data_IF_671367179148
#
_entry.id   IF_671367179148
#
_cell.length_a   1.000
_cell.length_b   1.000
_cell.length_c   1.000
_cell.angle_alpha   90.00
_cell.angle_beta   90.00
_cell.angle_gamma   90.00
#
_symmetry.space_group_name_H-M   'P 1'
#
loop_
_entity.id
_entity.type
_entity.pdbx_description
1 polymer ?
#
# COMPACT_ATOMS: atom_id res chain seq x y z
N UNK A 1 15.29 29.96 -11.37
CA UNK A 1 14.58 28.86 -11.53
C UNK A 1 12.76 28.72 -11.43
N UNK A 2 12.25 29.34 -9.97
CA UNK A 2 11.35 29.34 -9.31
C UNK A 2 10.62 30.56 -10.17
N UNK A 3 11.33 31.13 -10.65
CA UNK A 3 10.37 32.50 -11.31
C UNK A 3 10.30 32.52 -12.70
N UNK A 4 10.81 31.36 -13.55
CA UNK A 4 10.57 31.51 -14.95
C UNK A 4 9.48 29.90 -14.92
N UNK A 5 9.30 29.10 -14.04
CA UNK A 5 8.70 28.03 -13.53
C UNK A 5 6.93 28.40 -13.45
N UNK A 6 7.05 29.88 -12.50
CA UNK A 6 5.42 30.34 -12.38
C UNK A 6 5.19 30.67 -13.44
N UNK A 7 5.97 31.97 -14.28
CA UNK A 7 5.60 32.37 -15.48
C UNK A 7 4.84 31.45 -16.60
N UNK A 8 5.91 30.12 -16.57
CA UNK A 8 5.42 29.34 -17.65
C UNK A 8 3.86 28.54 -16.99
N UNK A 9 3.72 28.59 -15.33
CA UNK A 9 2.25 27.80 -15.07
C UNK A 9 1.12 28.81 -15.40
N UNK A 10 1.73 30.46 -15.04
CA UNK A 10 0.60 30.99 -15.42
C UNK A 10 0.03 31.02 -16.85
N UNK A 11 1.26 31.53 -17.72
CA UNK A 11 0.76 31.23 -19.23
C UNK A 11 0.40 29.93 -19.67
N UNK A 12 0.52 29.11 -19.07
CA UNK A 12 -0.29 27.83 -19.58
C UNK A 12 -1.57 27.53 -18.92
N UNK A 13 -1.78 27.79 -17.52
CA UNK A 13 -2.94 27.93 -17.03
C UNK A 13 -3.89 29.51 -17.49
N UNK A 14 -3.47 29.82 -17.84
CA UNK A 14 -4.49 31.34 -19.00
C UNK A 14 -4.87 30.77 -20.27
N UNK A 15 -3.58 30.30 -20.83
CA UNK A 15 -4.24 29.03 -21.97
C UNK A 15 -4.87 28.18 -21.64
N UNK A 16 -4.97 27.54 -20.90
CA UNK A 16 -6.13 26.21 -20.40
C UNK A 16 -7.54 26.78 -20.53
N UNK A 17 -7.77 27.95 -19.29
CA UNK A 17 -8.65 28.66 -19.12
C UNK A 17 -9.03 29.21 -20.31
N UNK A 18 -8.32 29.76 -21.78
CA UNK A 18 -8.98 30.59 -22.64
C UNK A 18 -8.84 29.32 -23.64
N UNK A 19 -8.22 28.00 -23.56
CA UNK A 19 -8.72 27.02 -24.92
C UNK A 19 -9.41 25.92 -24.52
N UNK A 20 -10.59 26.22 -25.33
CA UNK A 20 -11.59 25.47 -25.14
C UNK A 20 -11.14 23.85 -25.62
N UNK A 21 -10.75 22.73 -24.58
CA UNK A 21 -9.93 21.48 -24.81
C UNK A 21 -11.54 20.85 -25.40
N UNK A 22 -11.49 19.60 -26.05
CA UNK A 22 -12.09 18.75 -26.34
C UNK A 22 -12.23 16.97 -25.09
N UNK A 23 -13.87 16.79 -24.96
CA UNK A 23 -13.97 15.80 -24.78
C UNK A 23 -14.49 14.85 -25.73
N UNK A 24 -14.41 13.28 -25.74
CA UNK A 24 -14.41 12.25 -26.98
C UNK A 24 -16.24 12.18 -27.53
N UNK A 25 -16.95 12.54 -26.42
CA UNK A 25 -18.27 11.78 -26.06
C UNK A 25 -19.43 13.02 -26.55
N UNK A 26 -18.83 14.68 -27.33
CA UNK A 26 -20.04 15.46 -27.22
C UNK A 26 -20.11 15.87 -29.23
N UNK A 27 -19.23 15.33 -29.88
CA UNK A 27 -19.89 16.04 -31.07
C UNK A 27 -19.49 16.82 -31.40
N UNK A 28 -17.93 17.92 -31.84
CA UNK A 28 -17.74 18.95 -32.03
C UNK A 28 -17.35 20.16 -30.88
N UNK A 29 -15.90 20.79 -30.44
CA UNK A 29 -15.38 21.92 -31.57
C UNK A 29 -13.64 22.00 -31.29
N UNK A 30 -12.91 22.12 -32.31
CA UNK A 30 -11.53 22.34 -32.03
C UNK A 30 -11.01 24.04 -31.77
N UNK A 31 -9.43 23.79 -31.55
CA UNK A 31 -8.79 25.46 -31.38
C UNK A 31 -8.29 25.64 -32.12
N UNK A 32 -7.91 26.99 -32.61
CA UNK A 32 -7.20 27.27 -34.38
C UNK A 32 -5.54 27.27 -34.11
N UNK A 33 -4.98 26.65 -34.79
CA UNK A 33 -3.32 26.76 -34.74
C UNK A 33 -3.22 27.96 -35.76
N UNK A 34 -2.26 29.27 -35.19
CA UNK A 34 -1.95 30.21 -35.72
C UNK A 34 -0.89 29.76 -37.12
N UNK A 35 -1.17 29.52 -37.61
CA UNK A 35 -0.47 29.70 -39.28
C UNK A 35 -0.88 30.22 -40.00
N UNK A 36 -0.98 30.70 -40.91
CA UNK A 36 -1.84 31.19 -42.08
C UNK A 36 -0.55 30.69 -43.22
N UNK A 37 -1.01 29.58 -43.58
CA UNK A 37 -0.75 29.26 -44.86
C UNK A 37 -2.05 29.33 -45.92
N UNK A 38 -1.90 29.99 -47.05
CA UNK A 38 -3.16 30.64 -47.85
C UNK A 38 -3.61 29.86 -48.67
N UNK A 39 -3.23 28.12 -48.74
CA UNK A 39 -3.72 27.61 -49.67
C UNK A 39 -3.39 25.97 -49.32
N UNK A 40 -3.75 25.61 -47.93
CA UNK A 40 -3.94 24.30 -47.86
C UNK A 40 -5.62 24.21 -46.45
N UNK A 41 -6.58 23.39 -46.95
CA UNK A 41 -7.34 23.07 -46.36
C UNK A 41 -7.03 22.18 -45.25
N UNK A 42 -7.30 22.49 -44.00
CA UNK A 42 -6.43 21.78 -42.91
C UNK A 42 -7.63 20.97 -42.03
N UNK A 43 -7.64 19.63 -42.42
CA UNK A 43 -8.64 18.63 -41.89
C UNK A 43 -8.23 18.45 -40.31
N UNK A 44 -8.81 18.63 -39.65
CA UNK A 44 -8.92 18.31 -38.13
C UNK A 44 -7.91 17.14 -37.25
N UNK A 45 -6.77 17.06 -37.12
CA UNK A 45 -6.27 16.04 -36.55
C UNK A 45 -6.77 15.47 -35.15
N UNK A 46 -7.46 14.40 -35.05
CA UNK A 46 -7.84 13.97 -33.48
C UNK A 46 -7.03 13.75 -32.66
N UNK A 47 -7.27 14.10 -31.81
CA UNK A 47 -6.07 14.27 -30.45
C UNK A 47 -6.50 13.15 -29.78
N UNK A 48 -6.27 12.02 -29.58
CA UNK A 48 -6.21 10.60 -28.90
C UNK A 48 -5.85 10.83 -27.47
N UNK A 49 -4.79 11.56 -26.69
CA UNK A 49 -3.53 11.25 -26.20
C UNK A 49 -3.31 12.85 -25.19
N UNK A 50 -3.20 13.24 -24.12
CA UNK A 50 -2.61 14.24 -23.96
C UNK A 50 -1.56 14.33 -22.15
N UNK A 51 -0.71 14.45 -22.07
CA UNK A 51 0.16 14.63 -21.11
C UNK A 51 -0.33 15.39 -19.86
N UNK A 52 -0.59 14.92 -18.91
CA UNK A 52 -0.94 15.16 -17.89
C UNK A 52 0.59 15.43 -16.75
N UNK A 53 0.52 16.07 -15.81
CA UNK A 53 1.57 16.66 -14.85
C UNK A 53 0.92 16.00 -13.53
N UNK A 54 1.58 14.87 -12.74
CA UNK A 54 1.56 14.01 -11.78
C UNK A 54 2.48 14.73 -11.18
N UNK A 55 2.23 14.77 -9.71
CA UNK A 55 3.58 14.76 -9.07
C UNK A 55 3.73 13.14 -8.29
N UNK A 56 5.02 13.10 -8.04
CA UNK A 56 4.86 11.79 -7.51
C UNK A 56 5.85 11.92 -6.14
N UNK A 57 5.32 11.04 -4.99
CA UNK A 57 6.27 11.26 -4.07
C UNK A 57 7.17 10.49 -3.68
N UNK A 58 7.12 9.01 -4.10
CA UNK A 58 7.74 7.95 -3.99
C UNK A 58 8.25 7.36 -5.49
N UNK A 59 8.42 8.31 -6.07
CA UNK A 59 9.19 7.99 -7.35
C UNK A 59 10.55 7.04 -7.28
N UNK A 60 10.38 5.63 -8.30
CA UNK A 60 11.33 5.28 -8.55
C UNK A 60 12.19 4.80 -9.69
N UNK A 61 13.33 4.82 -10.03
CA UNK A 61 13.89 4.15 -11.37
C UNK A 61 13.53 3.45 -11.97
N UNK A 62 13.43 3.24 -13.16
CA UNK A 62 13.21 2.21 -13.62
C UNK A 62 14.01 1.24 -13.70
N UNK A 63 15.36 1.60 -14.17
CA UNK A 63 16.41 1.07 -14.74
C UNK A 63 17.15 2.31 -13.58
N UNK A 64 18.00 0.58 -12.80
CA UNK A 64 19.20 1.24 -12.20
C UNK A 64 20.33 2.41 -13.01
N UNK A 65 20.68 3.42 -12.69
CA UNK A 65 21.67 4.41 -13.25
C UNK A 65 22.74 3.40 -12.86
N UNK A 66 23.35 2.53 -13.64
CA UNK A 66 24.47 1.71 -13.72
C UNK A 66 26.01 2.51 -13.79
N UNK A 67 26.17 3.07 -12.82
CA UNK A 67 27.84 4.01 -12.28
C UNK A 67 27.12 5.25 -12.23
N UNK A 68 28.78 5.97 -11.83
CA UNK A 68 28.40 7.32 -11.59
C UNK A 68 28.82 8.23 -12.28
N UNK A 69 27.44 8.40 -13.43
CA UNK A 69 27.84 9.19 -14.77
C UNK A 69 26.11 10.18 -14.55
N UNK A 70 26.28 11.22 -14.12
CA UNK A 70 26.96 12.36 -14.34
C UNK A 70 27.23 12.66 -15.79
N UNK A 71 27.36 11.65 -16.67
CA UNK A 71 27.42 11.92 -18.22
C UNK A 71 26.21 12.59 -18.69
N UNK A 72 25.51 14.15 -19.03
CA UNK A 72 24.76 14.10 -20.09
C UNK A 72 25.27 14.08 -21.26
N UNK A 73 24.80 12.36 -21.83
CA UNK A 73 24.99 11.89 -22.86
C UNK A 73 23.92 12.15 -23.25
N UNK A 74 23.45 13.17 -24.69
CA UNK A 74 22.24 13.51 -25.07
C UNK A 74 21.52 12.58 -25.95
N UNK A 75 22.16 11.48 -25.76
CA UNK A 75 21.29 10.04 -27.24
C UNK A 75 20.35 9.26 -25.78
N UNK A 76 20.47 9.20 -24.69
CA UNK A 76 20.05 8.03 -23.61
C UNK A 76 19.96 8.26 -22.37
N UNK A 77 19.15 9.74 -22.20
CA UNK A 77 19.25 10.30 -20.78
C UNK A 77 17.32 10.05 -20.50
N UNK A 78 16.89 8.62 -20.15
CA UNK A 78 15.49 8.16 -20.00
C UNK A 78 15.49 9.18 -18.32
N UNK A 79 14.39 9.91 -17.94
CA UNK A 79 14.06 10.30 -17.02
C UNK A 79 12.91 9.39 -16.53
N UNK A 80 13.34 8.13 -16.69
CA UNK A 80 11.97 6.82 -16.59
C UNK A 80 11.66 6.89 -15.17
N UNK A 81 10.87 7.49 -14.40
CA UNK A 81 10.40 7.13 -13.22
C UNK A 81 9.06 6.09 -13.03
N UNK A 82 8.92 5.44 -12.49
CA UNK A 82 7.79 4.33 -11.72
C UNK A 82 7.14 5.00 -10.27
N UNK A 83 6.00 5.02 -10.56
CA UNK A 83 5.03 4.81 -9.04
C UNK A 83 4.90 3.57 -8.87
N UNK A 84 5.49 3.33 -7.78
CA UNK A 84 5.51 1.81 -6.79
C UNK A 84 4.42 1.52 -6.41
N UNK A 85 3.16 2.20 -6.50
CA UNK A 85 2.11 2.58 -5.50
C UNK A 85 2.14 1.46 -4.04
N UNK A 86 0.93 0.30 -4.07
CA UNK A 86 0.57 -0.35 -2.98
C UNK A 86 1.98 -1.18 -1.90
N UNK A 87 1.50 -1.16 -0.85
CA UNK A 87 2.60 -1.98 0.08
C UNK A 87 2.46 -3.34 -0.50
N UNK A 88 3.04 -4.33 -0.63
CA UNK A 88 2.99 -5.95 -0.59
C UNK A 88 2.74 -6.29 0.65
N UNK A 89 3.34 -6.31 1.65
CA UNK A 89 3.37 -6.70 3.21
C UNK A 89 4.45 -5.82 3.95
N UNK A 90 3.85 -6.01 5.57
CA UNK A 90 5.08 -5.18 6.48
C UNK A 90 5.18 -6.36 7.12
N UNK A 91 6.60 -6.24 7.23
CA UNK A 91 7.37 -7.85 8.11
C UNK A 91 7.75 -7.05 9.79
N UNK A 92 7.66 -7.25 9.89
CA UNK A 92 7.64 -7.02 12.22
C UNK A 92 8.77 -7.36 12.98
N UNK A 93 9.84 -7.23 13.09
CA UNK A 93 10.90 -7.97 13.79
C UNK A 93 10.95 -7.47 15.55
N UNK A 94 11.31 -8.34 16.37
CA UNK A 94 11.54 -8.44 17.61
C UNK A 94 12.98 -7.57 17.75
N UNK A 95 13.16 -6.69 18.67
CA UNK A 95 14.18 -6.21 18.46
C UNK A 95 15.27 -6.32 20.07
N UNK A 96 16.60 -6.45 20.52
CA UNK A 96 16.93 -7.58 21.87
C UNK A 96 16.09 -6.21 23.06
N UNK A 97 16.08 -6.96 24.19
CA UNK A 97 16.04 -6.36 24.93
C UNK A 97 17.07 -4.80 25.86
N UNK A 98 15.80 -3.89 25.89
CA UNK A 98 16.35 -2.86 26.37
C UNK A 98 15.97 -1.31 26.19
N UNK A 99 15.58 -0.92 25.61
CA UNK A 99 14.61 -0.04 25.14
C UNK A 99 13.59 0.85 24.42
N UNK A 100 12.29 1.03 24.52
CA UNK A 100 10.85 1.06 24.72
C UNK A 100 11.16 1.15 22.33
N UNK A 101 9.98 -0.02 22.72
CA UNK A 101 9.65 -0.79 20.89
C UNK A 101 10.36 -1.76 20.74
N UNK A 102 10.23 -2.81 21.53
CA UNK A 102 10.03 -4.26 21.24
C UNK A 102 10.10 -4.60 19.74
N UNK A 103 9.27 -4.02 19.26
CA UNK A 103 9.05 -4.64 17.70
C UNK A 103 9.20 -3.31 16.55
N UNK A 104 10.15 -3.99 15.53
CA UNK A 104 10.31 -2.96 14.48
C UNK A 104 9.72 -2.88 13.35
N UNK A 105 9.06 -2.34 12.31
CA UNK A 105 8.27 -2.70 11.37
C UNK A 105 9.41 -2.75 10.11
N UNK A 106 9.01 -2.98 9.30
CA UNK A 106 9.79 -3.08 7.51
C UNK A 106 8.63 -3.07 6.58
N UNK A 107 8.14 -1.88 6.05
CA UNK A 107 6.94 -2.29 4.87
C UNK A 107 7.75 -2.02 3.81
N UNK A 108 7.48 -3.38 3.10
CA UNK A 108 7.94 -3.45 1.37
C UNK A 108 6.85 -3.62 0.40
N UNK A 109 7.16 -3.05 -0.51
CA UNK A 109 6.60 -2.20 -1.72
C UNK A 109 6.44 -3.67 -2.65
N UNK A 110 5.13 -4.03 -3.81
CA UNK A 110 5.60 -4.84 -4.62
C UNK A 110 6.61 -4.85 -5.21
N UNK A 111 7.03 -3.52 -5.51
CA UNK A 111 8.20 -3.81 -6.09
C UNK A 111 9.66 -4.60 -5.81
N UNK A 112 9.91 -4.09 -4.29
CA UNK A 112 10.88 -4.49 -4.06
C UNK A 112 10.92 -6.18 -3.62
N UNK A 113 9.71 -6.28 -3.30
CA UNK A 113 9.16 -8.19 -3.08
C UNK A 113 9.20 -8.63 -3.95
N UNK A 114 8.66 -8.07 -5.38
CA UNK A 114 9.49 -8.96 -6.71
C UNK A 114 11.16 -8.77 -7.06
N UNK A 115 11.84 -7.66 -7.10
CA UNK A 115 13.17 -7.48 -6.99
C UNK A 115 14.24 -8.31 -6.04
N UNK A 116 13.34 -8.77 -4.65
CA UNK A 116 13.96 -9.92 -3.88
C UNK A 116 14.09 -11.09 -4.31
N UNK A 117 13.01 -12.08 -5.07
CA UNK A 117 12.49 -12.88 -5.57
C UNK A 117 13.43 -12.67 -6.89
N UNK A 118 13.63 -11.78 -7.70
CA UNK A 118 14.45 -11.93 -8.76
C UNK A 118 15.92 -12.29 -8.31
N UNK A 119 16.49 -11.54 -7.32
CA UNK A 119 17.72 -12.06 -6.75
C UNK A 119 17.83 -13.55 -6.08
N UNK A 120 16.95 -14.07 -6.45
CA UNK A 120 17.00 -15.28 -5.08
C UNK A 120 16.68 -15.84 -3.54
N UNK A 121 16.04 -14.51 -3.51
CA UNK A 121 15.82 -14.13 -1.72
C UNK A 121 13.88 -14.44 -1.48
N UNK A 122 13.92 -14.31 -0.64
CA UNK A 122 12.15 -14.79 -0.05
C UNK A 122 11.42 -13.40 -0.37
N UNK A 123 10.30 -13.14 -0.63
CA UNK A 123 9.42 -11.74 -0.61
C UNK A 123 9.29 -11.53 0.40
N UNK A 124 8.98 -12.04 1.42
CA UNK A 124 9.04 -11.71 3.23
C UNK A 124 10.41 -11.92 3.77
N UNK A 125 11.07 -10.78 4.09
CA UNK A 125 12.31 -11.50 4.65
C UNK A 125 12.52 -12.14 6.02
N UNK A 126 12.69 -13.18 6.31
CA UNK A 126 12.29 -13.83 7.50
C UNK A 126 13.91 -13.51 8.33
N UNK A 127 15.07 -13.49 7.77
CA UNK A 127 16.17 -13.34 8.44
C UNK A 127 16.76 -12.36 9.48
N UNK A 128 16.81 -12.64 10.37
CA UNK A 128 17.29 -11.59 11.35
C UNK A 128 18.32 -10.89 10.89
N UNK A 129 18.51 -9.77 10.76
CA UNK A 129 19.31 -7.87 10.74
C UNK A 129 20.09 -7.70 11.56
N UNK A 130 20.93 -7.54 11.76
CA UNK A 130 20.72 -6.73 13.21
C UNK A 130 20.41 -6.64 14.56
N UNK A 131 20.89 -8.23 15.02
CA UNK A 131 20.44 -8.12 16.34
C UNK A 131 18.65 -8.90 16.31
N UNK A 132 18.18 -8.52 15.63
CA UNK A 132 16.55 -8.00 15.51
C UNK A 132 15.83 -9.83 15.16
N UNK A 133 14.38 -10.01 15.85
CA UNK A 133 14.56 -11.49 15.33
C UNK A 133 12.85 -11.36 14.54
N UNK A 134 13.12 -12.04 13.24
CA UNK A 134 11.29 -12.17 12.65
C UNK A 134 10.22 -12.47 13.61
N UNK A 135 9.41 -11.47 13.91
CA UNK A 135 8.28 -11.82 14.29
C UNK A 135 6.93 -12.14 14.02
N UNK A 136 6.71 -11.41 13.13
CA UNK A 136 5.31 -11.49 12.20
C UNK A 136 5.58 -10.88 11.01
N UNK A 137 4.76 -11.11 9.96
CA UNK A 137 4.23 -10.38 8.83
C UNK A 137 2.83 -10.27 8.20
N UNK A 138 2.57 -9.22 7.90
CA UNK A 138 1.26 -8.43 7.50
C UNK A 138 0.65 -8.73 5.63
N UNK A 139 0.35 -8.96 5.49
CA UNK A 139 0.17 -9.54 3.89
C UNK A 139 -1.60 -9.59 4.09
N UNK A 140 -2.33 -8.82 2.69
CA UNK A 140 -3.52 -8.58 2.22
C UNK A 140 -3.76 -9.86 2.02
N UNK A 141 -5.38 -10.29 2.98
CA UNK A 141 -6.11 -11.37 2.87
C UNK A 141 -5.42 -12.80 4.01
N UNK A 142 -4.26 -11.84 4.28
CA UNK A 142 -3.97 -12.94 5.94
C UNK A 142 -5.08 -13.10 6.54
N UNK A 143 -5.34 -13.97 7.51
CA UNK A 143 -6.19 -13.87 8.78
C UNK A 143 -5.80 -14.23 9.75
N UNK A 144 -6.47 -13.44 10.64
CA UNK A 144 -5.92 -12.99 12.53
C UNK A 144 -6.95 -13.41 13.58
N UNK A 145 -6.36 -13.81 14.49
CA UNK A 145 -7.69 -14.22 15.26
C UNK A 145 -6.95 -12.80 16.37
N UNK A 146 -8.34 -11.75 16.85
CA UNK A 146 -7.99 -11.04 17.90
C UNK A 146 -8.87 -11.13 19.43
N UNK A 147 -7.60 -11.63 20.04
CA UNK A 147 -7.71 -12.32 21.24
C UNK A 147 -8.64 -10.74 22.22
N UNK A 148 -8.01 -10.06 22.03
CA UNK A 148 -8.67 -8.64 23.22
C UNK A 148 -9.49 -7.86 22.53
N UNK A 149 -10.66 -7.95 21.36
CA UNK A 149 -11.30 -7.45 20.91
C UNK A 149 -12.73 -7.38 22.31
N UNK A 150 -12.81 -8.12 22.86
CA UNK A 150 -13.91 -8.23 23.61
C UNK A 150 -14.09 -8.23 25.48
N UNK A 151 -12.87 -7.38 25.86
CA UNK A 151 -12.36 -7.45 27.10
C UNK A 151 -13.27 -7.52 28.12
N UNK A 152 -14.68 -6.40 27.33
CA UNK A 152 -16.18 -6.28 27.89
C UNK A 152 -16.86 -7.56 28.68
N UNK A 153 -16.33 -8.88 28.53
CA UNK A 153 -16.50 -9.65 28.70
C UNK A 153 -16.14 -10.40 29.82
N UNK A 154 -15.72 -9.79 30.31
CA UNK A 154 -15.04 -10.34 31.88
C UNK A 154 -15.95 -11.62 32.57
N UNK A 155 -16.50 -12.01 32.10
CA UNK A 155 -17.39 -13.31 32.61
C UNK A 155 -16.93 -14.08 31.73
N UNK A 156 -15.91 -15.46 32.12
CA UNK A 156 -15.14 -16.22 31.14
C UNK A 156 -14.69 -15.97 30.18
N UNK A 157 -12.90 -16.26 30.79
CA UNK A 157 -11.82 -16.45 29.95
C UNK A 157 -11.72 -15.41 28.43
N UNK A 158 -10.80 -14.69 28.68
CA UNK A 158 -10.36 -14.51 27.33
C UNK A 158 -9.44 -16.05 26.85
N UNK A 159 -9.31 -15.75 25.67
CA UNK A 159 -8.90 -17.20 24.64
C UNK A 159 -7.67 -17.16 25.09
N UNK A 160 -7.32 -17.12 26.01
CA UNK A 160 -5.92 -17.64 26.60
C UNK A 160 -5.27 -19.11 26.32
N UNK A 161 -6.59 -19.76 26.58
CA UNK A 161 -6.07 -21.40 26.24
C UNK A 161 -7.48 -22.37 25.56
N UNK A 162 -8.04 -21.67 24.56
CA UNK A 162 -8.69 -22.45 23.78
C UNK A 162 -7.31 -22.99 22.56
N UNK A 163 -7.18 -23.88 22.87
CA UNK A 163 -6.48 -25.25 21.97
C UNK A 163 -7.46 -25.07 20.45
N UNK A 164 -6.98 -24.29 19.97
CA UNK A 164 -7.72 -23.97 18.13
C UNK A 164 -7.86 -25.29 17.54
N UNK A 165 -7.24 -26.75 18.09
CA UNK A 165 -7.51 -27.57 17.79
C UNK A 165 -8.64 -28.24 17.99
N UNK A 166 -9.34 -27.68 18.98
CA UNK A 166 -10.53 -28.13 19.05
C UNK A 166 -11.84 -26.92 19.30
N UNK A 167 -11.65 -26.22 18.70
CA UNK A 167 -12.31 -25.24 18.83
C UNK A 167 -13.74 -24.80 17.94
N UNK A 168 -14.52 -24.74 17.85
CA UNK A 168 -15.73 -24.78 17.33
C UNK A 168 -15.38 -23.21 16.61
N UNK A 169 -15.62 -23.59 14.58
CA UNK A 169 -15.44 -22.77 14.15
C UNK A 169 -16.34 -21.43 14.30
N UNK A 170 -17.74 -21.71 14.89
CA UNK A 170 -18.88 -20.56 15.04
C UNK A 170 -18.37 -19.71 16.12
N UNK A 171 -17.29 -20.12 17.05
CA UNK A 171 -16.99 -19.28 17.68
C UNK A 171 -15.26 -18.81 17.60
N UNK A 172 -14.44 -19.61 16.65
CA UNK A 172 -13.66 -19.17 16.73
C UNK A 172 -13.73 -17.47 14.97
N UNK A 173 -14.64 -17.66 14.34
CA UNK A 173 -15.27 -17.00 13.15
C UNK A 173 -15.42 -15.46 13.55
N UNK A 174 -15.97 -15.21 15.07
CA UNK A 174 -16.36 -14.19 15.61
C UNK A 174 -15.22 -13.00 15.99
N UNK A 175 -13.78 -13.80 16.08
CA UNK A 175 -12.82 -13.16 16.25
C UNK A 175 -12.11 -13.08 15.32
N UNK A 176 -12.29 -13.49 13.96
CA UNK A 176 -11.90 -14.04 12.95
C UNK A 176 -11.47 -12.25 12.27
N UNK A 177 -10.52 -11.85 11.98
CA UNK A 177 -10.35 -10.99 10.97
C UNK A 177 -9.33 -11.32 9.72
N UNK A 178 -9.27 -10.46 8.25
CA UNK A 178 -9.00 -10.56 7.40
C UNK A 178 -7.92 -9.03 7.25
N UNK A 179 -6.51 -9.20 7.15
CA UNK A 179 -6.18 -8.09 6.63
C UNK A 179 -6.31 -7.59 5.21
N UNK A 180 -6.85 -5.94 5.56
CA UNK A 180 -7.23 -5.63 4.35
C UNK A 180 -5.95 -4.46 3.54
N UNK A 181 -5.49 -3.48 4.66
CA UNK A 181 -4.77 -2.55 4.37
C UNK A 181 -3.33 -2.38 5.24
N UNK A 182 -1.82 -2.18 4.63
CA UNK A 182 -0.72 -2.45 5.52
C UNK A 182 -0.36 -1.07 4.70
N UNK A 183 -0.29 -0.01 5.91
CA UNK A 183 0.97 1.09 6.16
C UNK A 183 2.27 0.99 7.18
N UNK A 184 2.56 2.03 7.01
CA UNK A 184 3.96 2.30 8.44
C UNK A 184 3.26 2.44 9.49
N UNK A 185 3.01 2.03 10.57
CA UNK A 185 2.19 1.97 11.78
C UNK A 185 0.83 2.32 11.81
N UNK A 186 0.47 1.54 10.70
CA UNK A 186 -1.41 1.55 10.39
C UNK A 186 -1.47 0.43 9.43
N UNK A 187 -2.13 -0.45 10.17
CA UNK A 187 -2.54 -1.85 9.81
C UNK A 187 -4.18 -2.14 9.93
N UNK A 188 -5.26 -2.25 8.85
CA UNK A 188 -6.07 -2.08 8.60
C UNK A 188 -7.18 -3.73 8.75
N UNK A 189 -7.89 -3.92 9.57
CA UNK A 189 -8.38 -5.20 9.79
C UNK A 189 -9.75 -5.29 9.31
N UNK A 190 -10.42 -6.16 8.76
CA UNK A 190 -11.86 -6.72 8.81
C UNK A 190 -12.11 -7.97 8.79
N UNK A 191 -13.20 -7.93 10.36
CA UNK A 191 -14.07 -8.98 9.97
C UNK A 191 -14.41 -9.99 8.68
N UNK A 192 -14.03 -11.45 8.87
CA UNK A 192 -13.92 -12.19 8.03
C UNK A 192 -15.14 -12.22 7.25
N UNK A 193 -16.42 -12.15 7.73
CA UNK A 193 -17.52 -12.26 6.76
C UNK A 193 -17.89 -11.31 5.91
N UNK A 194 -17.45 -9.29 6.55
CA UNK A 194 -17.80 -8.55 5.88
C UNK A 194 -17.35 -7.85 5.05
N UNK A 195 -18.46 -7.76 3.99
CA UNK A 195 -17.86 -7.19 2.80
C UNK A 195 -18.20 -5.92 2.47
N UNK A 196 -18.83 -4.87 3.34
CA UNK A 196 -18.30 -3.38 3.14
C UNK A 196 -17.34 -2.73 3.82
N UNK A 197 -17.45 -1.59 2.67
CA UNK A 197 -15.79 -1.20 3.06
C UNK A 197 -16.14 0.34 3.99
N UNK A 198 -16.99 -0.14 4.94
CA UNK A 198 -17.49 0.96 5.69
C UNK A 198 -16.37 0.95 6.92
N UNK A 199 -15.60 2.24 7.90
CA UNK A 199 -14.96 2.36 8.70
C UNK A 199 -15.40 2.50 9.74
N UNK A 200 -16.99 2.68 10.10
CA UNK A 200 -17.25 3.28 11.24
C UNK A 200 -17.49 1.96 12.01
N UNK A 201 -17.40 1.22 12.51
CA UNK A 201 -17.95 0.21 13.33
C UNK A 201 -17.29 -1.20 14.20
N UNK A 202 -17.28 -0.53 15.32
CA UNK A 202 -16.40 -2.04 15.88
C UNK A 202 -17.86 -2.96 16.49
N UNK A 203 -17.60 -4.52 16.25
CA UNK A 203 -16.38 -4.61 15.92
C UNK A 203 -16.24 -5.18 13.90
N UNK A 204 -16.66 -4.67 13.16
CA UNK A 204 -16.24 -5.54 12.07
C UNK A 204 -15.48 -4.57 11.05
N UNK A 205 -14.66 -3.66 11.77
CA UNK A 205 -13.34 -2.33 11.09
C UNK A 205 -12.18 -2.34 12.57
N UNK A 206 -11.19 -2.85 12.34
CA UNK A 206 -10.14 -2.58 13.45
C UNK A 206 -8.72 -2.19 12.69
N UNK A 207 -8.32 -1.46 13.12
CA UNK A 207 -7.20 -0.73 13.07
C UNK A 207 -6.18 -0.48 14.55
N UNK A 208 -4.59 -1.58 13.76
CA UNK A 208 -3.66 -1.35 14.42
C UNK A 208 -2.62 -0.22 14.15
N UNK A 209 -2.22 0.60 15.56
CA UNK A 209 -2.07 1.79 15.00
C UNK A 209 -0.56 1.78 15.75
N UNK A 210 0.14 1.30 16.26
CA UNK A 210 1.45 1.07 17.59
C UNK A 210 1.39 -0.57 18.13
N UNK A 211 2.86 -0.68 18.59
CA UNK A 211 3.18 -1.81 18.80
C UNK A 211 2.57 -1.81 20.63
N UNK A 212 1.89 -1.19 21.18
CA UNK A 212 2.12 -1.04 22.83
C UNK A 212 0.98 -1.20 23.07
N UNK A 213 0.14 -1.17 24.42
CA UNK A 213 -0.86 -1.44 25.54
C UNK A 213 -1.99 -0.31 24.90
N UNK A 214 -1.64 0.26 24.39
CA UNK A 214 -3.49 1.56 24.22
C UNK A 214 -4.02 0.51 23.43
N UNK A 215 -5.53 1.66 22.66
CA UNK A 215 -6.96 1.24 22.52
C UNK A 215 -6.34 0.63 20.81
N UNK A 216 -5.39 1.22 20.27
CA UNK A 216 -4.88 0.64 19.19
C UNK A 216 -3.99 0.03 18.69
N UNK A 217 -3.20 -0.51 20.44
CA UNK A 217 -1.98 -1.43 20.56
C UNK A 217 -2.37 -2.87 19.87
N UNK A 218 -1.03 -3.36 19.17
CA UNK A 218 -0.80 -4.74 19.19
C UNK A 218 -0.95 -5.40 20.51
N UNK A 219 -0.22 -5.59 21.06
CA UNK A 219 -0.15 -5.93 22.29
C UNK A 219 -1.44 -6.17 23.10
N UNK A 220 -2.71 -4.81 23.05
CA UNK A 220 -4.33 -4.68 23.21
C UNK A 220 -4.76 -5.98 22.60
N UNK A 221 -4.59 -6.02 21.60
CA UNK A 221 -5.51 -6.86 19.98
C UNK A 221 -5.13 -8.50 20.42
N UNK A 222 -3.49 -8.27 20.95
CA UNK A 222 -2.84 -9.44 21.05
C UNK A 222 -3.61 -10.60 19.57
N UNK A 223 -3.26 -10.13 18.59
CA UNK A 223 -3.60 -10.96 17.18
C UNK A 223 -2.76 -12.29 16.92
N UNK A 224 -3.31 -13.11 16.60
CA UNK A 224 -2.62 -14.58 16.25
C UNK A 224 -3.15 -14.77 14.61
N UNK A 225 -1.91 -14.86 13.82
CA UNK A 225 -1.70 -15.75 12.60
C UNK A 225 -2.32 -16.82 12.44
N UNK A 226 -3.39 -16.93 11.63
CA UNK A 226 -4.05 -18.34 11.39
C UNK A 226 -4.31 -18.28 9.88
N UNK A 227 -4.27 -19.84 8.89
CA UNK A 227 -4.79 -19.96 7.86
C UNK A 227 -5.96 -20.62 8.06
N UNK A 228 -7.10 -20.30 6.64
CA UNK A 228 -8.33 -21.42 6.61
C UNK A 228 -7.74 -22.34 5.95
N UNK A 229 -8.03 -23.60 6.10
CA UNK A 229 -8.03 -25.00 5.66
C UNK A 229 -8.98 -25.16 4.53
N UNK A 230 -9.08 -25.98 3.68
CA UNK A 230 -9.93 -26.21 2.53
C UNK A 230 -11.07 -26.59 3.09
N UNK A 231 -10.89 -27.38 4.01
CA UNK A 231 -12.13 -28.05 5.40
C UNK A 231 -12.67 -26.96 5.95
N UNK A 232 -12.22 -25.71 6.13
CA UNK A 232 -12.67 -25.12 6.82
C UNK A 232 -12.21 -24.86 7.96
N UNK A 233 -11.48 -25.48 8.42
CA UNK A 233 -10.90 -25.76 9.92
C UNK A 233 -9.87 -24.36 10.01
N UNK A 234 -9.79 -23.78 11.17
CA UNK A 234 -8.66 -22.59 11.36
C UNK A 234 -7.67 -23.15 12.12
N UNK A 235 -6.38 -22.84 11.73
CA UNK A 235 -4.84 -23.71 12.00
C UNK A 235 -3.97 -22.37 11.98
N UNK A 236 -3.24 -22.38 13.38
CA UNK A 236 -1.90 -21.83 13.64
C UNK A 236 -0.97 -21.25 12.13
N UNK A 237 -0.50 -20.28 11.94
CA UNK A 237 0.33 -20.55 10.92
C UNK A 237 1.73 -20.45 12.23
N UNK A 238 2.59 -21.66 12.34
CA UNK A 238 3.72 -21.38 13.19
C UNK A 238 4.66 -21.31 12.31
N UNK A 239 5.60 -19.90 12.70
CA UNK A 239 6.65 -19.30 11.73
C UNK A 239 8.14 -20.74 11.93
#
# INVERSE_FOLDING_TARGET
EKKSEKKVKEKVSEMLKNLNFYMPNEGKRYKRLKKEDQNFERKPVPIKKVRVKRTLKNARFLKEPQGLHLIKNEANNYNQYVDPQNNHHVTIYKTPDGKLKELKESVVSFWDAVERVKQGLDAVDKKAKDDTEFFESLEKNELFLFKGLYETDRTKGAIEDVEMEDADFAVLSKYLYRCEAVSSEYYEFRHHLESTHNREFRPHYVSIRSFGEGITGWFTYSPIKVHLTPTGKIERITL
#
